data_IF_656034043758
#
_entry.id   IF_656034043758
#
_cell.length_a   1.000
_cell.length_b   1.000
_cell.length_c   1.000
_cell.angle_alpha   90.00
_cell.angle_beta   90.00
_cell.angle_gamma   90.00
#
_symmetry.space_group_name_H-M   'P 1'
#
loop_
_entity.id
_entity.type
_entity.pdbx_description
1 polymer ?
#
# COMPACT_ATOMS: atom_id res chain seq x y z
N UNK A 1 53.10 -14.97 23.19
CA UNK A 1 51.16 -15.69 23.01
C UNK A 1 50.62 -14.25 22.95
N UNK A 2 51.23 -13.03 23.85
CA UNK A 2 50.60 -11.77 23.91
C UNK A 2 50.12 -10.80 22.72
N UNK A 3 51.45 -10.88 21.64
CA UNK A 3 51.89 -9.74 21.00
C UNK A 3 51.01 -10.43 19.31
N UNK A 4 50.92 -12.02 19.29
CA UNK A 4 50.01 -12.80 18.47
C UNK A 4 48.62 -12.19 18.11
N UNK A 5 48.11 -12.32 19.71
CA UNK A 5 46.79 -12.28 19.74
C UNK A 5 46.61 -10.89 19.42
N UNK A 6 47.02 -9.34 20.16
CA UNK A 6 46.81 -8.50 19.48
C UNK A 6 47.06 -8.28 18.60
N UNK A 7 47.78 -8.55 17.86
CA UNK A 7 47.57 -8.59 16.01
C UNK A 7 46.86 -9.12 15.23
N UNK A 8 46.22 -10.36 15.81
CA UNK A 8 45.18 -11.21 15.25
C UNK A 8 43.86 -10.22 15.56
N UNK A 9 43.67 -9.76 16.69
CA UNK A 9 42.68 -8.64 17.14
C UNK A 9 42.35 -7.37 16.50
N UNK A 10 43.70 -6.93 16.33
CA UNK A 10 43.90 -5.71 15.63
C UNK A 10 43.93 -5.84 13.77
N UNK A 11 44.26 -7.05 13.18
CA UNK A 11 43.79 -7.22 11.70
C UNK A 11 42.41 -7.57 11.69
N UNK A 12 41.43 -8.22 13.06
CA UNK A 12 40.04 -8.33 12.39
C UNK A 12 39.67 -7.14 12.18
N UNK A 13 39.83 -5.82 13.64
CA UNK A 13 39.19 -4.74 13.29
C UNK A 13 39.37 -4.04 12.23
N UNK A 14 40.43 -4.40 11.47
CA UNK A 14 40.84 -3.85 9.66
C UNK A 14 40.39 -4.60 8.48
N UNK A 15 39.18 -5.91 9.14
CA UNK A 15 38.92 -6.74 8.14
C UNK A 15 37.48 -6.29 7.96
N UNK A 16 36.71 -5.57 8.23
CA UNK A 16 35.53 -5.39 8.44
C UNK A 16 35.35 -4.38 6.55
N UNK A 17 34.39 -4.39 5.75
CA UNK A 17 34.81 -3.25 4.65
C UNK A 17 33.51 -2.46 5.13
N UNK A 18 33.84 -1.05 4.97
CA UNK A 18 33.01 0.02 5.24
C UNK A 18 31.40 -0.52 4.69
N UNK A 19 31.69 -1.47 3.53
CA UNK A 19 30.37 -1.84 3.05
C UNK A 19 29.82 -2.95 3.86
N UNK A 20 30.35 -4.01 4.31
CA UNK A 20 29.74 -4.92 5.22
C UNK A 20 28.87 -4.55 6.34
N UNK A 21 29.83 -3.28 7.17
CA UNK A 21 29.30 -2.70 8.44
C UNK A 21 27.60 -2.09 7.66
N UNK A 22 27.63 -1.05 6.68
CA UNK A 22 26.73 -0.13 6.26
C UNK A 22 25.52 -1.67 6.58
N UNK A 23 26.01 -2.77 5.58
CA UNK A 23 24.94 -4.16 4.97
C UNK A 23 24.82 -4.18 6.71
N UNK A 24 25.27 -4.60 7.54
CA UNK A 24 24.83 -5.44 9.03
C UNK A 24 23.86 -4.19 9.66
N UNK A 25 24.34 -3.22 9.53
CA UNK A 25 23.36 -1.57 9.96
C UNK A 25 22.25 -1.79 9.53
N UNK A 26 22.22 -1.73 8.04
CA UNK A 26 21.06 -1.79 7.60
C UNK A 26 19.83 -2.84 7.80
N UNK A 27 20.59 -3.85 7.60
CA UNK A 27 20.33 -5.48 8.33
C UNK A 27 19.62 -5.44 9.64
N UNK A 28 20.16 -4.88 10.79
CA UNK A 28 19.81 -4.37 11.96
C UNK A 28 18.43 -3.60 12.21
N UNK A 29 18.42 -2.38 11.50
CA UNK A 29 17.22 -1.65 11.24
C UNK A 29 16.10 -2.11 10.82
N UNK A 30 16.41 -2.81 9.77
CA UNK A 30 15.38 -3.20 8.74
C UNK A 30 14.66 -4.30 9.85
N UNK A 31 15.57 -5.38 10.74
CA UNK A 31 14.89 -6.27 11.21
C UNK A 31 13.88 -5.56 12.63
N UNK A 32 14.59 -4.76 12.98
CA UNK A 32 13.82 -3.50 14.35
C UNK A 32 12.33 -3.11 13.39
N UNK A 33 12.47 -2.47 12.42
CA UNK A 33 11.04 -2.10 11.83
C UNK A 33 10.39 -3.31 11.54
N UNK A 34 10.47 -4.24 11.49
CA UNK A 34 9.76 -5.72 10.87
C UNK A 34 9.43 -6.18 12.54
N UNK A 35 10.11 -6.45 12.81
CA UNK A 35 9.86 -6.91 14.47
C UNK A 35 8.80 -6.17 15.35
N UNK A 36 8.65 -4.76 15.18
CA UNK A 36 8.09 -3.56 15.43
C UNK A 36 6.87 -3.56 14.72
N UNK A 37 6.74 -3.69 13.25
CA UNK A 37 5.68 -3.85 12.46
C UNK A 37 5.06 -5.14 12.29
N UNK A 38 5.49 -6.23 13.03
CA UNK A 38 4.93 -7.90 13.35
C UNK A 38 4.45 -7.96 14.82
N UNK A 39 4.66 -6.89 15.72
CA UNK A 39 4.25 -6.73 16.88
C UNK A 39 2.90 -6.35 17.39
N UNK A 40 2.62 -4.87 15.83
CA UNK A 40 1.95 -4.25 15.59
C UNK A 40 0.39 -5.01 15.43
N UNK A 41 0.85 -5.67 14.27
CA UNK A 41 0.24 -6.52 13.57
C UNK A 41 -0.70 -7.54 14.26
N UNK A 42 0.29 -8.41 14.91
CA UNK A 42 -0.41 -9.58 16.31
C UNK A 42 -0.92 -8.64 17.23
N UNK A 43 -1.24 -7.48 17.70
CA UNK A 43 -2.02 -6.71 18.48
C UNK A 43 -3.07 -6.40 17.91
N UNK A 44 -3.42 -6.04 16.61
CA UNK A 44 -4.20 -5.35 15.59
C UNK A 44 -5.28 -6.92 15.74
N UNK A 45 -4.62 -7.76 15.54
CA UNK A 45 -5.46 -9.50 14.85
C UNK A 45 -5.78 -9.67 16.00
N UNK A 46 -5.77 -9.68 17.41
CA UNK A 46 -6.19 -9.78 18.30
C UNK A 46 -7.29 -9.00 18.79
N UNK A 47 -7.87 -7.86 18.41
CA UNK A 47 -8.71 -6.95 19.02
C UNK A 47 -8.64 -6.77 20.61
N UNK A 48 -7.04 -6.74 20.76
CA UNK A 48 -6.43 -6.49 22.15
C UNK A 48 -6.00 -4.85 21.80
N UNK A 49 -6.39 -3.92 21.03
CA UNK A 49 -6.25 -2.91 21.16
C UNK A 49 -6.85 -2.07 21.28
N UNK A 50 -7.32 -1.94 22.33
CA UNK A 50 -8.18 -0.15 22.50
C UNK A 50 -7.40 1.11 22.80
N UNK A 51 -8.06 1.79 21.68
CA UNK A 51 -7.20 2.96 21.90
C UNK A 51 -8.11 3.81 22.79
N UNK A 52 -6.86 3.87 24.04
CA UNK A 52 -7.10 5.05 25.34
C UNK A 52 -6.08 6.44 24.81
N UNK A 53 -7.42 7.28 25.12
CA UNK A 53 -6.76 8.53 24.76
C UNK A 53 -6.04 9.26 25.86
N UNK A 54 -4.95 10.00 25.73
CA UNK A 54 -4.25 10.84 26.81
C UNK A 54 -3.66 11.76 26.50
N UNK A 55 -3.68 12.99 27.10
CA UNK A 55 -2.73 14.27 27.06
C UNK A 55 -1.18 13.90 26.69
N UNK A 56 -0.77 13.81 25.87
CA UNK A 56 1.14 13.20 25.36
C UNK A 56 1.30 15.01 25.60
N UNK A 57 2.56 15.02 26.02
CA UNK A 57 3.86 15.75 25.51
C UNK A 57 4.34 15.38 24.71
N UNK A 58 3.96 16.36 22.98
CA UNK A 58 4.91 16.17 22.08
C UNK A 58 6.36 16.69 22.85
N UNK A 59 7.08 17.16 23.05
CA UNK A 59 8.66 17.25 22.85
C UNK A 59 8.84 16.04 24.18
N UNK A 60 8.15 15.18 24.86
CA UNK A 60 8.66 14.01 25.22
C UNK A 60 8.72 13.42 24.01
N UNK A 61 7.56 12.98 23.47
CA UNK A 61 7.71 11.79 21.84
C UNK A 61 8.81 12.01 21.09
N UNK A 62 8.75 13.62 20.37
CA UNK A 62 9.77 13.82 19.54
C UNK A 62 11.05 13.46 20.22
N UNK A 63 11.79 13.85 21.36
CA UNK A 63 12.66 13.27 22.12
C UNK A 63 13.36 11.70 22.33
N UNK A 64 11.88 11.19 22.40
CA UNK A 64 12.23 9.29 22.02
C UNK A 64 12.47 9.40 20.46
N UNK A 65 11.43 9.85 19.96
CA UNK A 65 11.90 9.85 18.25
C UNK A 65 13.31 10.39 17.70
N UNK A 66 14.20 11.55 18.48
CA UNK A 66 15.38 11.58 18.06
C UNK A 66 16.52 10.70 18.43
N UNK A 67 16.31 9.90 19.55
CA UNK A 67 17.07 8.96 20.44
C UNK A 67 17.02 7.85 18.98
N UNK A 68 15.34 7.31 18.59
CA UNK A 68 15.91 6.39 17.78
C UNK A 68 16.55 6.92 17.00
N UNK A 69 16.01 7.74 16.36
CA UNK A 69 16.70 7.83 14.52
C UNK A 69 17.71 8.88 14.59
N UNK A 70 18.10 9.34 15.65
CA UNK A 70 19.92 10.66 15.04
C UNK A 70 21.01 9.39 14.87
N UNK A 71 21.03 7.94 15.29
CA UNK A 71 21.77 7.53 15.02
C UNK A 71 21.97 6.75 13.74
N UNK A 72 20.82 6.50 13.36
CA UNK A 72 20.56 6.21 11.78
C UNK A 72 20.50 7.21 10.39
N UNK A 73 20.00 8.59 10.51
CA UNK A 73 20.51 9.74 10.09
C UNK A 73 21.95 9.67 10.06
N UNK A 74 23.03 9.53 11.00
CA UNK A 74 24.30 10.04 10.88
C UNK A 74 25.26 8.83 10.20
N UNK A 75 24.19 7.93 10.08
CA UNK A 75 24.99 6.63 9.40
C UNK A 75 24.89 6.72 7.94
N UNK A 76 23.79 7.54 7.66
CA UNK A 76 23.07 7.65 5.83
C UNK A 76 23.60 8.89 5.57
N UNK A 77 24.55 9.66 6.38
CA UNK A 77 24.78 11.15 5.81
C UNK A 77 24.12 12.14 6.08
N UNK A 78 22.43 11.62 6.73
CA UNK A 78 21.93 12.87 6.70
C UNK A 78 21.93 13.98 7.44
N UNK A 79 21.63 14.75 7.14
CA UNK A 79 21.21 16.28 8.22
C UNK A 79 19.90 16.04 9.01
N UNK A 80 19.87 15.28 10.12
CA UNK A 80 18.56 15.13 11.07
C UNK A 80 18.66 16.88 12.20
N UNK A 81 17.13 16.83 12.06
CA UNK A 81 17.15 17.88 13.30
C UNK A 81 15.63 17.56 13.37
N UNK A 82 15.42 17.70 14.89
CA UNK A 82 14.42 17.89 15.81
C UNK A 82 13.87 19.36 16.21
N UNK A 83 12.61 20.11 15.69
CA UNK A 83 12.47 21.10 16.44
C UNK A 83 11.86 21.05 18.27
N UNK A 84 12.16 21.58 19.30
CA UNK A 84 11.57 21.63 20.04
C UNK A 84 9.97 21.99 20.16
N UNK A 85 9.02 21.53 20.76
CA UNK A 85 7.54 21.78 20.98
C UNK A 85 7.03 21.30 22.32
N UNK A 86 6.52 22.78 23.02
CA UNK A 86 5.78 22.78 24.27
C UNK A 86 4.29 22.29 23.78
N UNK A 87 3.82 21.52 22.98
CA UNK A 87 2.48 21.15 22.93
C UNK A 87 1.85 20.10 23.41
N UNK A 88 0.63 19.98 23.66
CA UNK A 88 0.30 18.48 24.14
C UNK A 88 -0.98 18.52 23.21
N UNK A 89 -0.95 17.27 22.93
CA UNK A 89 -2.02 16.37 21.78
C UNK A 89 -2.71 15.33 22.86
N UNK A 90 -3.98 15.54 22.74
CA UNK A 90 -4.63 13.44 23.35
C UNK A 90 -5.11 13.27 21.86
N UNK A 91 -4.31 12.29 22.25
CA UNK A 91 -4.65 10.85 21.48
C UNK A 91 -3.92 9.42 21.82
N UNK A 92 -3.79 8.46 21.06
CA UNK A 92 -2.99 7.47 21.77
C UNK A 92 -1.77 7.62 21.77
N UNK A 93 -0.80 7.59 22.98
CA UNK A 93 0.47 7.56 22.88
C UNK A 93 1.38 6.55 22.18
N UNK A 94 1.09 4.83 22.09
CA UNK A 94 1.89 4.43 21.71
C UNK A 94 1.30 4.65 19.98
N UNK A 95 0.23 4.41 19.65
CA UNK A 95 -0.29 4.83 18.01
C UNK A 95 0.41 5.96 17.25
N UNK A 96 -0.02 7.22 18.39
CA UNK A 96 0.87 8.93 17.39
C UNK A 96 2.16 8.47 17.56
N UNK A 97 2.63 7.89 18.42
CA UNK A 97 4.66 7.68 18.21
C UNK A 97 5.35 6.75 17.63
N UNK A 98 4.05 5.72 17.47
CA UNK A 98 4.60 4.95 16.12
C UNK A 98 4.22 5.34 14.79
N UNK A 99 2.85 6.03 14.15
CA UNK A 99 2.88 6.61 13.15
C UNK A 99 3.86 7.52 12.97
N UNK A 100 4.25 8.46 13.71
CA UNK A 100 5.14 9.26 13.39
C UNK A 100 6.70 8.53 13.15
N UNK A 101 7.28 7.51 13.77
CA UNK A 101 8.34 7.07 13.55
C UNK A 101 8.68 6.24 12.10
N UNK A 102 6.99 5.74 11.75
CA UNK A 102 6.86 5.11 10.58
C UNK A 102 6.62 6.10 9.38
N UNK A 103 6.38 7.49 9.64
CA UNK A 103 7.02 8.60 8.64
C UNK A 103 8.49 8.96 8.57
N UNK A 104 8.79 8.58 9.62
CA UNK A 104 10.05 9.04 9.70
C UNK A 104 11.45 8.05 8.92
N UNK A 105 10.83 6.89 9.59
CA UNK A 105 11.44 5.98 8.75
C UNK A 105 11.25 5.89 6.99
N UNK A 106 9.98 6.34 6.82
CA UNK A 106 10.05 6.34 5.35
C UNK A 106 10.61 7.84 4.75
N UNK A 107 10.45 8.80 5.42
CA UNK A 107 11.04 9.99 5.28
C UNK A 107 13.02 9.92 4.96
N UNK A 108 13.34 8.88 6.05
CA UNK A 108 15.11 8.37 5.67
C UNK A 108 15.29 7.58 4.73
N UNK A 109 14.35 6.55 4.60
CA UNK A 109 14.49 5.42 3.45
C UNK A 109 14.30 6.02 1.75
N UNK A 110 13.50 7.01 1.57
CA UNK A 110 13.48 7.55 0.50
C UNK A 110 14.17 8.97 0.47
N UNK A 111 14.95 9.31 1.34
CA UNK A 111 15.60 10.82 1.29
C UNK A 111 17.51 10.13 1.09
N UNK A 112 18.16 9.73 -0.15
CA UNK A 112 19.42 9.38 -0.40
C UNK A 112 20.44 10.33 0.06
N UNK A 113 20.17 11.67 -0.38
CA UNK A 113 21.00 12.87 0.10
C UNK A 113 20.29 13.78 0.48
N UNK A 114 20.65 15.19 1.52
CA UNK A 114 20.00 15.89 2.22
C UNK A 114 19.56 15.75 3.65
N UNK A 115 18.69 15.76 3.97
CA UNK A 115 18.24 15.64 5.39
C UNK A 115 16.57 15.96 5.89
N UNK A 116 16.37 15.26 7.03
CA UNK A 116 15.02 15.27 7.66
C UNK A 116 14.99 16.11 8.75
N UNK A 117 13.80 17.00 8.44
CA UNK A 117 13.31 17.39 9.64
C UNK A 117 12.37 17.47 10.58
N UNK A 118 12.18 17.24 11.44
CA UNK A 118 10.75 16.72 12.05
C UNK A 118 10.89 18.00 12.99
N UNK A 119 9.76 18.63 13.01
CA UNK A 119 8.68 19.30 13.23
C UNK A 119 7.41 19.51 13.73
N UNK A 120 6.84 20.18 15.35
CA UNK A 120 5.39 19.74 15.54
C UNK A 120 5.02 21.72 15.28
N UNK A 121 4.02 21.60 14.96
CA UNK A 121 3.70 23.16 14.46
C UNK A 121 1.70 23.58 15.37
N UNK A 122 1.89 23.61 16.47
CA UNK A 122 0.62 23.58 16.97
C UNK A 122 -0.47 24.33 16.10
N UNK A 123 -1.63 24.13 15.18
CA UNK A 123 -2.34 25.00 14.24
C UNK A 123 -1.62 25.75 13.24
N UNK A 124 -0.38 24.55 12.64
CA UNK A 124 -0.02 24.95 11.72
C UNK A 124 -1.22 25.28 10.59
N UNK A 125 -0.72 26.02 9.58
CA UNK A 125 -1.88 27.04 8.81
C UNK A 125 -1.79 25.73 7.66
N UNK A 126 -1.89 24.63 7.43
CA UNK A 126 -3.33 24.18 7.05
C UNK A 126 -4.42 24.01 7.32
N UNK A 127 -5.18 24.95 7.11
CA UNK A 127 -6.22 25.08 7.54
C UNK A 127 -7.35 23.86 6.84
N UNK A 128 -7.49 22.82 7.79
CA UNK A 128 -8.39 21.86 7.10
C UNK A 128 -9.35 22.61 7.03
N UNK A 129 -9.83 22.92 5.77
CA UNK A 129 -11.22 23.46 5.02
C UNK A 129 -11.66 21.80 5.16
N UNK A 130 -12.89 22.60 5.52
CA UNK A 130 -14.24 21.16 5.38
C UNK A 130 -13.60 20.27 4.63
N UNK A 131 -14.09 20.94 3.51
CA UNK A 131 -13.17 19.98 2.42
C UNK A 131 -12.34 18.77 2.00
N UNK A 132 -10.71 19.68 3.19
CA UNK A 132 -9.98 18.98 3.02
C UNK A 132 -10.38 17.65 3.95
N UNK A 133 -10.36 17.85 4.88
CA UNK A 133 -11.68 16.97 6.02
C UNK A 133 -12.19 15.54 4.88
N UNK A 134 -13.30 16.36 4.25
CA UNK A 134 -14.08 15.51 3.40
C UNK A 134 -13.55 14.55 2.33
N UNK A 135 -12.37 15.34 1.44
CA UNK A 135 -10.90 14.49 0.48
C UNK A 135 -10.41 13.65 1.43
N UNK A 136 -10.06 13.64 2.55
CA UNK A 136 -8.83 12.63 3.76
C UNK A 136 -10.02 11.24 3.86
N UNK A 137 -11.34 11.97 4.16
CA UNK A 137 -12.38 10.85 4.62
C UNK A 137 -13.09 10.28 3.42
N UNK A 138 -13.21 10.67 1.86
CA UNK A 138 -13.11 9.91 0.92
C UNK A 138 -12.28 8.70 0.74
N UNK A 139 -10.89 9.39 0.80
CA UNK A 139 -9.61 8.94 0.56
C UNK A 139 -9.77 7.36 1.57
N UNK A 140 -10.02 7.50 2.40
CA UNK A 140 -9.83 6.48 3.87
C UNK A 140 -11.62 5.67 3.07
N UNK A 141 -12.57 5.96 3.19
CA UNK A 141 -13.57 4.99 2.79
C UNK A 141 -13.40 3.90 1.40
N UNK A 142 -12.43 5.04 0.62
CA UNK A 142 -12.10 4.53 -0.83
C UNK A 142 -11.18 3.40 -0.12
N UNK A 143 -9.95 3.37 0.51
CA UNK A 143 -8.97 2.71 0.86
C UNK A 143 -9.98 1.26 1.54
N UNK A 144 -10.70 1.37 3.30
CA UNK A 144 -11.82 0.41 3.30
C UNK A 144 -12.21 -0.22 1.88
N UNK A 145 -13.25 0.24 1.28
CA UNK A 145 -14.01 -0.16 0.29
C UNK A 145 -12.92 -1.30 -0.44
N UNK A 146 -11.60 -0.56 -1.16
CA UNK A 146 -11.01 -1.42 -2.01
C UNK A 146 -10.53 -2.97 -1.11
N UNK A 147 -10.29 -2.58 -0.13
CA UNK A 147 -10.09 -3.91 0.94
C UNK A 147 -11.08 -4.84 1.18
N UNK A 148 -12.02 -4.29 1.74
CA UNK A 148 -13.44 -4.88 1.80
C UNK A 148 -13.75 -5.95 0.44
N UNK A 149 -13.77 -5.46 -0.61
CA UNK A 149 -14.31 -5.75 -1.91
C UNK A 149 -12.98 -6.67 -2.86
N UNK A 150 -11.31 -6.51 -1.88
CA UNK A 150 -11.10 -7.94 -2.13
C UNK A 150 -11.21 -8.89 -1.56
N UNK A 151 -11.98 -9.02 0.21
CA UNK A 151 -12.19 -10.08 0.67
C UNK A 151 -13.56 -10.94 -0.14
N UNK A 152 -14.37 -10.00 -0.72
CA UNK A 152 -15.40 -10.56 -1.48
C UNK A 152 -15.65 -10.55 -3.00
N UNK A 153 -14.59 -10.04 -3.60
CA UNK A 153 -13.74 -10.19 -4.91
C UNK A 153 -13.45 -12.04 -5.69
N UNK A 154 -13.61 -12.93 -4.72
CA UNK A 154 -14.05 -13.90 -5.20
C UNK A 154 -15.38 -14.61 -5.67
N UNK A 155 -16.12 -13.63 -5.11
CA UNK A 155 -17.45 -14.15 -5.89
C UNK A 155 -17.26 -13.36 -7.29
N UNK A 156 -18.61 -13.25 -7.88
CA UNK A 156 -18.72 -12.47 -8.95
C UNK A 156 -18.78 -11.93 -9.23
N UNK A 157 -16.86 -11.08 -10.42
CA UNK A 157 -16.84 -9.37 -10.35
C UNK A 157 -18.25 -8.34 -10.91
N UNK A 158 -19.23 -9.00 -11.57
CA UNK A 158 -20.14 -8.56 -12.45
C UNK A 158 -20.92 -8.16 -11.38
N UNK A 159 -21.32 -9.28 -10.64
CA UNK A 159 -22.53 -9.05 -9.46
C UNK A 159 -21.63 -7.73 -8.52
N UNK A 160 -20.67 -8.08 -8.08
CA UNK A 160 -20.09 -6.89 -7.13
C UNK A 160 -20.19 -5.61 -7.48
N UNK A 161 -19.79 -5.41 -9.28
CA UNK A 161 -19.97 -3.95 -9.52
C UNK A 161 -21.65 -3.29 -9.84
N UNK A 162 -22.08 -4.53 -10.29
CA UNK A 162 -23.57 -4.11 -10.46
C UNK A 162 -24.41 -3.91 -9.01
N UNK A 163 -24.44 -4.24 -7.95
CA UNK A 163 -24.64 -4.32 -6.42
C UNK A 163 -24.03 -2.70 -6.20
N UNK A 164 -22.76 -2.83 -6.47
CA UNK A 164 -22.15 -0.96 -5.91
C UNK A 164 -22.58 0.21 -6.69
N UNK A 165 -22.97 -0.34 -8.14
CA UNK A 165 -23.26 0.27 -9.35
C UNK A 165 -25.04 1.54 -8.85
N UNK A 166 -25.20 -0.30 -8.69
CA UNK A 166 -27.56 0.26 -7.98
C UNK A 166 -27.37 0.99 -6.59
N UNK A 167 -26.56 0.32 -5.67
CA UNK A 167 -26.30 1.26 -4.40
C UNK A 167 -26.02 2.78 -4.90
N UNK A 168 -25.01 2.47 -5.51
CA UNK A 168 -24.60 4.34 -4.99
C UNK A 168 -25.07 4.82 -6.60
N UNK A 169 -25.63 4.57 -6.96
CA UNK A 169 -26.78 5.61 -8.34
C UNK A 169 -28.33 5.45 -7.60
N UNK A 170 -28.53 4.90 -7.03
CA UNK A 170 -29.75 5.21 -6.37
C UNK A 170 -29.74 6.31 -5.20
N UNK A 171 -28.52 5.82 -4.21
CA UNK A 171 -28.43 7.32 -3.18
C UNK A 171 -27.89 8.53 -4.19
N UNK A 172 -27.11 8.40 -5.18
CA UNK A 172 -26.52 10.12 -6.00
C UNK A 172 -27.55 10.30 -6.52
N UNK A 173 -28.99 9.44 -7.20
CA UNK A 173 -30.00 9.91 -7.96
C UNK A 173 -30.66 10.66 -6.44
N UNK A 174 -31.26 10.04 -5.55
CA UNK A 174 -32.16 10.31 -4.42
C UNK A 174 -31.26 11.87 -4.28
N UNK A 175 -30.36 11.70 -3.67
CA UNK A 175 -29.37 12.94 -2.75
C UNK A 175 -29.76 14.21 -4.06
N UNK A 176 -29.63 14.23 -5.27
CA UNK A 176 -29.82 15.23 -6.24
C UNK A 176 -30.92 15.59 -6.41
N UNK A 177 -31.94 14.26 -6.14
CA UNK A 177 -33.21 15.15 -6.24
C UNK A 177 -34.18 15.56 -5.12
N UNK A 178 -33.19 15.39 -3.91
CA UNK A 178 -33.95 15.91 -2.68
C UNK A 178 -33.04 17.39 -2.11
N UNK A 179 -31.89 17.20 -3.14
CA UNK A 179 -31.29 19.01 -3.21
C UNK A 179 -32.17 19.95 -4.32
N UNK A 180 -33.10 19.65 -4.83
CA UNK A 180 -33.61 20.26 -5.81
C UNK A 180 -33.23 20.43 -7.24
N UNK A 181 -32.39 19.11 -7.66
CA UNK A 181 -32.61 19.17 -9.15
C UNK A 181 -33.65 18.41 -9.92
N UNK A 182 -33.84 19.00 -11.59
CA UNK A 182 -35.07 18.52 -12.23
C UNK A 182 -34.37 17.11 -12.99
N UNK A 183 -35.45 16.83 -13.37
CA UNK A 183 -34.83 15.63 -14.35
C UNK A 183 -34.66 16.15 -15.77
N UNK A 184 -33.42 15.25 -15.92
CA UNK A 184 -32.46 15.45 -17.18
C UNK A 184 -33.02 15.27 -18.56
N UNK A 185 -33.22 15.53 -19.53
CA UNK A 185 -33.50 15.30 -20.47
C UNK A 185 -33.20 13.70 -21.33
N UNK A 186 -34.07 13.11 -22.02
CA UNK A 186 -34.03 12.16 -22.91
C UNK A 186 -32.35 11.73 -23.37
N UNK A 187 -31.64 12.77 -24.13
CA UNK A 187 -29.83 12.39 -24.34
C UNK A 187 -29.29 13.04 -23.32
N UNK A 188 -29.49 13.52 -22.15
CA UNK A 188 -28.64 13.67 -20.96
C UNK A 188 -28.56 12.33 -20.32
N UNK A 189 -29.97 11.69 -20.19
CA UNK A 189 -30.11 9.98 -19.44
C UNK A 189 -29.24 9.22 -20.48
N UNK A 190 -29.52 9.28 -21.45
CA UNK A 190 -28.56 8.37 -22.39
C UNK A 190 -26.98 8.44 -22.03
N UNK A 191 -26.96 10.29 -22.26
CA UNK A 191 -25.44 10.31 -22.30
C UNK A 191 -24.87 9.92 -20.64
N UNK A 192 -25.65 10.04 -19.84
CA UNK A 192 -25.59 9.57 -18.16
C UNK A 192 -25.00 7.93 -18.19
N UNK A 193 -26.08 7.16 -18.79
CA UNK A 193 -26.03 5.95 -18.84
C UNK A 193 -24.81 5.56 -19.20
N UNK A 194 -24.39 6.09 -20.50
CA UNK A 194 -23.37 5.61 -21.42
C UNK A 194 -22.19 5.95 -20.77
N UNK A 195 -21.72 7.01 -20.20
CA UNK A 195 -20.71 7.46 -19.16
C UNK A 195 -20.53 6.47 -17.77
N UNK A 196 -21.63 6.27 -17.19
CA UNK A 196 -21.95 4.97 -16.21
C UNK A 196 -21.31 4.11 -16.65
N UNK A 197 -21.77 3.36 -17.47
CA UNK A 197 -21.72 1.87 -18.73
C UNK A 197 -20.12 1.49 -18.33
N UNK A 198 -19.01 2.93 -19.45
CA UNK A 198 -17.81 2.83 -19.11
C UNK A 198 -17.00 3.19 -17.89
N UNK A 199 -17.54 4.09 -17.63
CA UNK A 199 -16.32 4.80 -16.46
C UNK A 199 -16.72 4.00 -15.16
N UNK A 200 -17.90 3.32 -14.69
CA UNK A 200 -18.30 2.54 -13.78
C UNK A 200 -18.39 1.47 -14.03
N UNK A 201 -19.41 1.00 -14.66
CA UNK A 201 -19.79 -0.46 -14.56
C UNK A 201 -18.43 -1.39 -15.73
N UNK A 202 -18.10 -1.21 -16.33
CA UNK A 202 -16.97 -2.00 -17.38
C UNK A 202 -15.93 -1.94 -16.34
N UNK A 203 -15.46 -0.68 -15.94
CA UNK A 203 -14.46 0.05 -15.58
C UNK A 203 -14.26 -0.69 -14.16
N UNK A 204 -14.84 -0.73 -13.32
CA UNK A 204 -14.87 -1.33 -11.97
C UNK A 204 -15.19 -3.27 -12.25
N UNK A 205 -16.10 -3.36 -12.68
CA UNK A 205 -15.99 -4.86 -13.20
C UNK A 205 -14.07 -5.10 -13.51
N UNK A 206 -13.76 -4.96 -14.23
CA UNK A 206 -12.15 -4.82 -14.58
C UNK A 206 -11.15 -4.95 -13.29
N UNK A 207 -11.84 -4.13 -12.74
CA UNK A 207 -11.02 -2.85 -11.16
C UNK A 207 -11.07 -4.31 -10.06
N UNK A 208 -12.17 -5.14 -9.60
CA UNK A 208 -12.66 -6.13 -9.47
C UNK A 208 -12.16 -7.25 -9.65
N UNK A 209 -12.09 -7.34 -10.86
CA UNK A 209 -10.78 -9.00 -11.58
C UNK A 209 -9.71 -8.64 -11.58
N UNK A 210 -9.30 -7.10 -11.42
CA UNK A 210 -7.49 -6.82 -11.30
C UNK A 210 -7.41 -6.96 -9.76
N UNK A 211 -8.28 -6.71 -8.58
CA UNK A 211 -8.14 -6.81 -7.38
C UNK A 211 -7.91 -8.17 -6.96
N UNK A 212 -9.15 -9.42 -7.69
CA UNK A 212 -8.91 -10.42 -7.63
C UNK A 212 -7.28 -11.34 -8.11
N UNK A 213 -6.96 -10.87 -8.91
CA UNK A 213 -5.70 -11.47 -9.77
C UNK A 213 -4.38 -10.68 -9.33
N UNK A 214 -4.56 -9.31 -8.96
CA UNK A 214 -3.45 -9.37 -8.59
C UNK A 214 -3.20 -8.37 -7.20
N UNK A 215 -3.88 -8.58 -6.70
CA UNK A 215 -4.21 -8.02 -5.19
C UNK A 215 -4.71 -6.25 -5.40
N UNK A 216 -4.74 -5.71 -4.32
CA UNK A 216 -5.07 -4.65 -3.77
C UNK A 216 -3.90 -3.12 -4.28
N UNK A 217 -2.55 -3.67 -3.91
CA UNK A 217 -1.42 -2.62 -3.58
C UNK A 217 -1.34 -2.27 -5.45
N UNK A 218 -1.15 -3.44 -6.27
CA UNK A 218 -0.80 -3.08 -7.10
C UNK A 218 -1.88 -2.83 -8.50
N UNK A 219 -3.15 -3.78 -8.52
CA UNK A 219 -4.48 -3.27 -8.91
C UNK A 219 -4.51 -1.64 -8.65
N UNK A 220 -4.10 -1.00 -7.43
CA UNK A 220 -3.50 0.20 -6.83
C UNK A 220 -3.22 1.25 -8.17
N UNK A 221 -2.02 0.72 -8.26
CA UNK A 221 -0.48 1.20 -8.41
C UNK A 221 -0.89 1.29 -10.22
N UNK A 222 -1.37 0.11 -10.92
CA UNK A 222 -1.97 0.28 -12.31
C UNK A 222 -3.10 1.17 -12.43
N UNK A 223 -4.16 1.49 -11.29
CA UNK A 223 -4.84 2.27 -12.08
C UNK A 223 -4.44 3.87 -11.50
N UNK A 224 -3.85 4.30 -10.84
CA UNK A 224 -2.73 5.18 -10.71
C UNK A 224 -2.36 5.56 -12.47
N UNK A 225 -2.48 4.69 -13.16
CA UNK A 225 -2.02 4.93 -14.82
C UNK A 225 -2.75 6.17 -15.64
N UNK A 226 -4.30 5.71 -15.26
CA UNK A 226 -5.55 6.04 -15.22
C UNK A 226 -5.67 8.30 -15.82
N UNK A 227 -4.85 8.49 -14.70
CA UNK A 227 -4.93 10.15 -15.18
C UNK A 227 -4.25 10.78 -15.82
N UNK A 228 -3.01 9.69 -17.07
CA UNK A 228 -2.48 9.97 -17.84
C UNK A 228 -3.45 9.51 -19.45
N UNK A 229 -4.23 9.00 -19.12
CA UNK A 229 -5.30 8.81 -20.33
C UNK A 229 -6.08 9.97 -20.61
N UNK A 230 -6.36 10.32 -19.14
CA UNK A 230 -7.63 11.85 -18.83
C UNK A 230 -6.45 13.21 -18.99
N UNK A 231 -5.80 13.46 -19.21
CA UNK A 231 -4.97 14.31 -19.76
C UNK A 231 -4.36 14.24 -21.31
N UNK A 232 -4.45 12.89 -22.08
CA UNK A 232 -4.13 12.96 -22.76
C UNK A 232 -5.63 13.16 -23.82
N UNK A 233 -6.90 12.76 -23.10
CA UNK A 233 -8.08 13.02 -23.70
C UNK A 233 -8.05 14.76 -23.80
N UNK A 234 -7.56 15.02 -22.48
CA UNK A 234 -7.74 16.34 -22.26
C UNK A 234 -7.07 17.68 -23.35
N UNK A 235 -6.00 17.18 -23.50
CA UNK A 235 -4.90 17.70 -24.52
C UNK A 235 -5.82 17.66 -26.25
N UNK A 236 -6.12 16.63 -25.99
CA UNK A 236 -6.97 16.05 -27.75
C UNK A 236 -7.87 17.06 -27.84
N UNK A 237 -8.73 17.28 -26.46
CA UNK A 237 -9.98 18.11 -26.88
C UNK A 237 -9.68 19.09 -26.51
N UNK A 238 -8.89 20.07 -25.46
CA UNK A 238 -8.34 21.39 -25.47
C UNK A 238 -7.04 21.52 -25.45
N UNK A 239 -7.55 22.25 -27.06
CA UNK A 239 -5.96 22.58 -27.42
C UNK A 239 -4.96 24.02 -26.80
N UNK A 240 -5.22 23.77 -25.66
CA UNK A 240 -4.12 24.90 -25.02
C UNK A 240 -2.99 23.85 -24.10
N UNK A 241 -1.68 24.25 -24.96
CA UNK A 241 -0.31 23.85 -24.76
C UNK A 241 -0.05 24.12 -23.20
N UNK A 242 0.09 22.82 -22.15
CA UNK A 242 0.60 23.13 -21.07
C UNK A 242 1.86 24.22 -21.11
N UNK A 243 2.19 24.41 -19.84
CA UNK A 243 3.59 24.92 -19.63
C UNK A 243 4.30 24.07 -19.49
N UNK A 244 5.89 24.33 -18.95
CA UNK A 244 7.13 23.23 -19.21
C UNK A 244 7.14 22.26 -18.06
N UNK A 245 6.61 22.93 -16.44
CA UNK A 245 6.53 22.31 -15.72
C UNK A 245 5.48 21.41 -15.08
N UNK A 246 4.41 21.30 -16.14
CA UNK A 246 3.54 20.05 -16.05
C UNK A 246 4.45 18.84 -17.41
N UNK A 247 5.37 19.20 -18.41
CA UNK A 247 5.75 18.30 -19.07
C UNK A 247 7.39 17.19 -17.95
N UNK A 248 7.81 17.93 -17.31
CA UNK A 248 8.31 17.99 -16.36
C UNK A 248 8.19 17.06 -15.33
N UNK A 249 6.84 17.04 -14.79
CA UNK A 249 5.94 16.23 -13.67
C UNK A 249 5.45 14.87 -14.40
N UNK A 250 4.54 14.99 -15.73
CA UNK A 250 4.66 14.30 -16.53
C UNK A 250 5.76 13.16 -16.57
N UNK A 251 7.07 13.42 -17.06
CA UNK A 251 8.07 12.90 -17.00
C UNK A 251 8.41 12.03 -15.70
N UNK A 252 8.10 12.74 -14.81
CA UNK A 252 8.32 12.34 -13.30
C UNK A 252 7.95 10.99 -12.63
N UNK A 253 6.24 11.12 -13.43
CA UNK A 253 5.03 10.34 -13.40
C UNK A 253 5.21 9.40 -13.76
N UNK A 254 5.49 9.27 -15.57
CA UNK A 254 6.24 8.53 -16.52
C UNK A 254 7.05 7.47 -15.70
N UNK A 255 8.37 7.92 -15.37
CA UNK A 255 9.68 7.46 -14.78
C UNK A 255 9.00 6.18 -13.41
N UNK A 256 8.08 6.62 -12.47
CA UNK A 256 7.78 6.17 -11.86
C UNK A 256 6.64 4.46 -11.70
N UNK A 257 5.80 4.76 -13.18
CA UNK A 257 4.90 4.16 -13.84
C UNK A 257 5.95 2.84 -14.36
N UNK A 258 7.03 3.24 -14.88
CA UNK A 258 7.96 2.45 -15.95
C UNK A 258 8.48 1.47 -14.54
N UNK A 259 9.30 2.38 -13.42
CA UNK A 259 10.15 1.28 -12.48
C UNK A 259 8.82 0.34 -12.21
N UNK A 260 7.73 0.71 -11.95
CA UNK A 260 6.88 -0.20 -11.34
C UNK A 260 6.39 -1.17 -11.88
N UNK A 261 6.38 -0.86 -12.94
CA UNK A 261 5.68 -2.17 -14.29
C UNK A 261 6.79 -2.93 -14.29
N UNK A 262 8.53 -2.52 -14.21
CA UNK A 262 9.54 -3.22 -14.43
C UNK A 262 10.49 -4.22 -13.20
N UNK A 263 9.80 -4.27 -12.72
CA UNK A 263 9.84 -5.31 -11.03
C UNK A 263 9.44 -6.56 -11.36
N UNK A 264 10.29 -7.36 -11.53
CA UNK A 264 9.90 -8.63 -11.49
C UNK A 264 10.61 -9.49 -10.38
N UNK A 265 9.46 -10.18 -10.19
CA UNK A 265 9.93 -10.72 -8.48
C UNK A 265 9.42 -12.69 -8.66
N UNK A 266 11.15 -12.71 -8.97
CA UNK A 266 11.68 -14.62 -8.92
C UNK A 266 12.26 -14.96 -8.20
N UNK A 267 12.01 -15.51 -7.11
CA UNK A 267 12.68 -16.30 -5.68
C UNK A 267 12.21 -17.64 -5.99
N UNK A 268 12.55 -18.91 -5.02
CA UNK A 268 11.91 -19.77 -4.73
C UNK A 268 11.76 -19.20 -3.34
N UNK A 269 10.39 -19.75 -3.08
CA UNK A 269 9.31 -19.45 -2.31
C UNK A 269 8.49 -20.90 -1.72
N UNK A 270 8.31 -21.06 -0.79
CA UNK A 270 7.25 -21.80 -0.22
C UNK A 270 6.03 -21.46 0.31
N UNK A 271 4.79 -22.30 -0.19
CA UNK A 271 3.26 -22.30 0.20
C UNK A 271 2.99 -22.71 0.56
N UNK A 272 2.51 -22.21 2.14
CA UNK A 272 1.94 -22.59 3.49
C UNK A 272 0.60 -23.36 3.15
N UNK A 273 0.08 -24.32 3.78
CA UNK A 273 -0.92 -24.93 3.48
C UNK A 273 -2.28 -23.98 3.81
N UNK A 274 -3.34 -24.16 2.28
CA UNK A 274 -4.11 -23.07 2.41
C UNK A 274 -5.39 -23.43 1.81
N UNK A 275 -6.26 -23.53 2.67
CA UNK A 275 -7.71 -24.08 2.05
C UNK A 275 -8.73 -22.84 1.13
N UNK A 276 -8.78 -23.34 -0.37
CA UNK A 276 -9.37 -21.78 -1.03
C UNK A 276 -10.18 -22.84 -1.98
N UNK A 277 -10.66 -21.42 -2.33
CA UNK A 277 -11.70 -22.33 -4.02
C UNK A 277 -11.52 -21.00 -4.63
N UNK A 278 -11.45 -21.83 -6.28
CA UNK A 278 -11.25 -20.75 -7.25
C UNK A 278 -11.13 -22.00 -8.21
N UNK A 279 -11.36 -21.86 -9.40
CA UNK A 279 -11.45 -22.34 -10.79
C UNK A 279 -9.89 -22.84 -11.09
N UNK A 280 -9.98 -23.75 -11.12
CA UNK A 280 -8.44 -24.64 -11.55
C UNK A 280 -8.06 -25.74 -12.17
N UNK A 281 -7.39 -26.42 -13.06
CA UNK A 281 -7.09 -27.47 -13.84
C UNK A 281 -6.29 -28.05 -13.06
N UNK A 282 -5.78 -29.60 -13.58
CA UNK A 282 -4.81 -30.47 -12.15
C UNK A 282 -3.35 -29.98 -13.03
N UNK A 283 -2.54 -29.40 -12.48
CA UNK A 283 -1.61 -29.05 -12.65
C UNK A 283 -0.43 -29.98 -11.51
N UNK A 284 0.55 -28.85 -11.60
CA UNK A 284 1.79 -29.48 -10.43
C UNK A 284 1.29 -28.68 -9.20
N UNK A 285 0.38 -27.86 -9.07
CA UNK A 285 0.04 -27.06 -7.45
C UNK A 285 -1.58 -27.63 -7.30
N UNK A 286 -2.26 -28.38 -8.42
CA UNK A 286 -3.34 -28.87 -7.90
C UNK A 286 -3.84 -30.45 -8.27
N UNK A 287 -2.71 -30.87 -7.69
CA UNK A 287 -2.90 -32.61 -6.97
C UNK A 287 -4.25 -32.67 -6.04
N UNK A 288 -5.01 -33.17 -6.29
CA UNK A 288 -5.93 -33.29 -5.32
C UNK A 288 -7.37 -34.76 -5.72
N UNK A 289 -7.80 -35.47 -4.78
CA UNK A 289 -8.36 -36.13 -5.09
C UNK A 289 -10.45 -35.05 -4.90
N UNK A 290 -10.98 -35.88 -5.97
CA UNK A 290 -12.48 -35.08 -6.14
C UNK A 290 -13.13 -36.63 -5.14
N UNK A 291 -13.82 -36.08 -4.63
CA UNK A 291 -15.05 -37.03 -3.51
C UNK A 291 -16.24 -36.56 -4.80
N UNK A 292 -16.11 -36.35 -5.79
CA UNK A 292 -17.23 -36.30 -6.90
C UNK A 292 -16.65 -37.24 -7.88
N UNK A 293 -17.94 -37.43 -9.21
CA UNK A 293 -17.00 -37.74 -10.12
C UNK A 293 -16.77 -36.94 -11.50
N UNK A 294 -15.37 -37.08 -11.66
CA UNK A 294 -15.08 -36.09 -12.49
C UNK A 294 -14.37 -36.65 -14.03
N UNK A 295 -14.46 -35.68 -15.14
CA UNK A 295 -14.17 -36.49 -16.37
C UNK A 295 -13.01 -36.12 -16.89
N UNK A 296 -11.77 -35.51 -16.10
CA UNK A 296 -11.14 -35.25 -16.40
C UNK A 296 -10.26 -34.31 -17.40
N UNK A 297 -10.88 -33.45 -18.09
CA UNK A 297 -10.13 -32.02 -18.93
C UNK A 297 -10.91 -30.60 -18.67
N UNK A 298 -11.98 -30.13 -17.73
CA UNK A 298 -12.47 -29.43 -17.97
C UNK A 298 -12.00 -28.68 -16.56
N UNK A 299 -12.12 -27.27 -16.45
CA UNK A 299 -12.08 -26.67 -15.23
C UNK A 299 -12.78 -26.81 -14.48
N UNK A 300 -12.42 -26.69 -13.32
CA UNK A 300 -13.82 -26.88 -12.61
C UNK A 300 -13.28 -26.28 -10.73
N UNK A 301 -14.26 -25.78 -10.35
CA UNK A 301 -14.61 -24.77 -9.16
C UNK A 301 -15.19 -25.81 -7.82
N UNK A 302 -13.96 -26.00 -6.31
CA UNK A 302 -14.60 -26.51 -5.30
C UNK A 302 -13.67 -26.27 -4.46
N UNK A 303 -13.79 -26.10 -3.03
CA UNK A 303 -12.89 -26.10 -1.93
C UNK A 303 -12.15 -27.15 -2.05
N UNK A 304 -10.60 -26.88 -1.99
CA UNK A 304 -9.85 -27.83 -2.02
C UNK A 304 -8.37 -27.43 -1.27
N UNK A 305 -7.28 -27.90 -0.69
CA UNK A 305 -6.40 -28.06 0.29
C UNK A 305 -4.88 -28.11 -0.75
N UNK A 306 -4.35 -27.19 -0.74
CA UNK A 306 -2.84 -27.18 -0.92
C UNK A 306 -2.14 -27.58 -0.04
N UNK A 307 -1.30 -28.63 -0.77
CA UNK A 307 -0.06 -29.35 0.30
C UNK A 307 1.42 -28.01 0.60
N UNK A 308 2.25 -28.13 1.03
CA UNK A 308 3.40 -27.64 1.22
C UNK A 308 4.10 -27.88 0.44
N UNK A 309 4.53 -27.21 -1.01
CA UNK A 309 5.01 -27.08 -2.40
C UNK A 309 6.06 -25.84 -2.14
N UNK A 310 7.08 -26.37 -2.57
CA UNK A 310 8.28 -25.33 -2.74
C UNK A 310 8.53 -25.29 -4.32
N UNK A 311 8.46 -24.21 -5.07
CA UNK A 311 8.87 -23.66 -6.39
C UNK A 311 9.86 -22.03 -6.72
N UNK A 312 10.17 -22.49 -7.55
CA UNK A 312 10.47 -21.13 -7.99
C UNK A 312 9.54 -20.99 -9.61
N UNK A 313 8.73 -19.67 -9.45
CA UNK A 313 8.17 -18.77 -10.48
C UNK A 313 8.16 -17.65 -10.23
N UNK A 314 7.90 -17.17 -11.64
CA UNK A 314 7.84 -15.34 -11.33
C UNK A 314 5.93 -15.11 -10.76
N UNK A 315 6.56 -14.70 -9.28
CA UNK A 315 5.15 -14.20 -8.51
C UNK A 315 4.91 -13.37 -8.17
N UNK A 316 4.05 -12.73 -7.80
CA UNK A 316 3.63 -11.27 -6.99
C UNK A 316 3.17 -11.60 -5.83
N UNK A 317 3.03 -10.61 -5.25
CA UNK A 317 2.44 -10.24 -3.44
C UNK A 317 1.29 -10.58 -3.62
N UNK A 318 0.60 -11.12 -3.73
CA UNK A 318 -1.21 -11.92 -3.78
C UNK A 318 -1.31 -12.44 -2.90
N UNK A 319 -2.79 -12.98 -2.69
CA UNK A 319 -3.43 -14.10 -1.68
C UNK A 319 -2.90 -14.95 -1.48
N UNK A 320 -1.75 -15.91 -2.68
CA UNK A 320 -1.40 -17.14 -2.77
C UNK A 320 -0.05 -16.71 -2.28
N UNK A 321 0.53 -16.17 -2.55
CA UNK A 321 2.14 -15.79 -2.63
C UNK A 321 2.49 -14.43 -1.14
N UNK A 322 1.38 -14.78 -0.09
CA UNK A 322 2.32 -13.99 1.28
C UNK A 322 3.15 -14.93 2.28
N UNK A 323 4.44 -14.69 1.09
CA UNK A 323 5.85 -15.08 2.20
C UNK A 323 6.36 -14.47 2.65
N UNK A 324 7.41 -14.46 3.69
CA UNK A 324 8.79 -13.87 4.15
C UNK A 324 9.90 -14.21 3.65
N UNK A 325 10.10 -13.17 2.70
CA UNK A 325 11.54 -13.21 2.17
C UNK A 325 13.04 -13.91 3.11
N UNK A 326 13.53 -14.34 2.75
CA UNK A 326 14.65 -14.65 3.54
C UNK A 326 15.95 -13.55 2.99
N UNK A 327 16.66 -13.12 3.37
CA UNK A 327 17.24 -12.01 3.47
C UNK A 327 18.58 -12.85 2.37
#
# INVERSE_FOLDING_TARGET
>A
MSLATESMVRRQAGAISPDALKQMQSAVFAADELLSSLAMHVRLDRDELKPELEDISVQDMLERIDLLFATRAQHTGLRWRVLPSLCKVRSNPLLLERMVCDLVANAMRYTPQGGVLLSWEPGGTTSFTPGSLFIVVACLCWAIDNNLTRKVSTNDAMLVAALKGLVAGSFNTALALGSGASWPSLPGVWGSLLVGFFGYGLSLTLFVVGLRTLGTARTGAYFCVAPLFGVIISLAVWHSVPGPTFWLAAGLMALGVWMHIRERHVHQHTHEPLEHAHEHRHDEHHRHEHAFAWRGDAPHVHSHRHEVITHEHPHYPDVHHRHTHRP
#
